data_IF_179316055585
#
_entry.id   IF_179316055585
#
_cell.length_a   1.000
_cell.length_b   1.000
_cell.length_c   1.000
_cell.angle_alpha   90.00
_cell.angle_beta   90.00
_cell.angle_gamma   90.00
#
_symmetry.space_group_name_H-M   'P 1'
#
loop_
_entity.id
_entity.type
_entity.pdbx_description
1 polymer ?
#
# COMPACT_ATOMS: atom_id res chain seq x y z
N UNK A 1 -52.43 -21.51 -11.42
CA UNK A 1 -51.16 -20.62 -11.76
C UNK A 1 -50.21 -20.51 -10.80
N UNK A 2 -48.76 -20.46 -11.16
CA UNK A 2 -47.50 -20.36 -10.63
C UNK A 2 -46.71 -18.90 -10.39
N UNK A 3 -47.30 -18.55 -9.60
CA UNK A 3 -46.43 -17.34 -9.25
C UNK A 3 -45.24 -16.98 -9.66
N UNK A 4 -43.88 -17.07 -10.22
CA UNK A 4 -42.96 -17.03 -10.28
C UNK A 4 -41.78 -15.70 -9.73
N UNK A 5 -42.14 -15.39 -8.41
CA UNK A 5 -41.60 -14.66 -8.08
C UNK A 5 -40.04 -14.07 -8.64
N UNK A 6 -39.82 -13.36 -9.92
CA UNK A 6 -38.29 -13.26 -10.09
C UNK A 6 -37.49 -12.50 -8.72
N UNK A 7 -36.42 -13.81 -8.41
CA UNK A 7 -35.38 -13.14 -7.14
C UNK A 7 -34.87 -11.87 -7.60
N UNK A 8 -35.11 -10.53 -6.85
CA UNK A 8 -34.40 -9.07 -6.67
C UNK A 8 -33.13 -9.31 -7.41
N UNK A 9 -32.81 -8.48 -8.42
CA UNK A 9 -32.11 -7.89 -8.72
C UNK A 9 -30.40 -7.40 -8.15
N UNK A 10 -30.42 -7.37 -6.84
CA UNK A 10 -29.27 -6.91 -6.17
C UNK A 10 -28.17 -7.49 -5.31
N UNK A 11 -27.82 -8.56 -6.33
CA UNK A 11 -26.72 -9.40 -6.05
C UNK A 11 -25.73 -9.15 -6.29
N UNK A 12 -25.51 -8.45 -7.16
CA UNK A 12 -24.42 -7.58 -7.65
C UNK A 12 -23.35 -6.64 -6.86
N UNK A 13 -22.33 -6.98 -6.72
CA UNK A 13 -21.51 -6.09 -5.87
C UNK A 13 -21.40 -4.71 -6.36
N UNK A 14 -21.90 -3.12 -6.04
CA UNK A 14 -21.54 -2.73 -6.23
C UNK A 14 -20.37 -1.58 -6.19
N UNK A 15 -19.03 -2.56 -6.24
CA UNK A 15 -17.85 -1.89 -5.98
C UNK A 15 -17.17 -1.78 -7.12
N UNK A 16 -17.08 -0.52 -7.63
CA UNK A 16 -16.41 0.07 -9.24
C UNK A 16 -15.49 0.58 -8.92
N UNK A 17 -13.83 0.53 -9.03
CA UNK A 17 -13.05 0.98 -9.09
C UNK A 17 -12.20 1.82 -9.70
N UNK A 18 -11.81 2.95 -9.97
CA UNK A 18 -11.00 4.06 -10.88
C UNK A 18 -9.27 3.60 -10.42
N UNK A 19 -9.61 2.60 -9.54
CA UNK A 19 -8.04 2.72 -9.32
C UNK A 19 -7.59 1.43 -8.23
N UNK A 20 -6.41 0.78 -8.26
CA UNK A 20 -6.03 -0.03 -7.40
C UNK A 20 -5.13 0.31 -6.49
N UNK A 21 -4.06 -0.40 -5.49
CA UNK A 21 -3.17 -0.25 -5.16
C UNK A 21 -3.05 -1.59 -4.13
N UNK A 22 -2.59 -2.53 -5.27
CA UNK A 22 -1.87 -3.69 -4.81
C UNK A 22 -0.19 -3.58 -4.33
N UNK A 23 -0.32 -4.41 -3.05
CA UNK A 23 1.30 -4.66 -2.48
C UNK A 23 0.99 -6.31 -2.45
N UNK A 24 2.08 -6.88 -2.48
CA UNK A 24 2.46 -8.34 -2.27
C UNK A 24 4.09 -8.43 -2.41
N UNK A 25 4.61 -9.70 -1.33
CA UNK A 25 6.38 -10.17 -1.60
C UNK A 25 5.70 -11.42 -1.68
N UNK A 26 6.53 -12.03 -2.65
CA UNK A 26 6.37 -13.18 -2.89
C UNK A 26 7.91 -13.98 -3.17
N UNK A 27 7.93 -15.32 -2.83
CA UNK A 27 9.01 -16.43 -2.79
C UNK A 27 8.64 -18.04 -3.32
N UNK A 28 9.20 -17.68 -4.73
CA UNK A 28 8.96 -18.91 -5.50
C UNK A 28 10.15 -19.23 -6.51
N UNK A 29 10.18 -20.91 -6.27
CA UNK A 29 11.00 -21.31 -7.84
C UNK A 29 9.76 -21.88 -9.03
N UNK A 30 9.05 -21.26 -9.19
CA UNK A 30 7.44 -21.70 -9.96
C UNK A 30 7.63 -20.98 -11.14
N UNK A 31 8.25 -21.24 -11.74
CA UNK A 31 7.53 -20.17 -13.76
C UNK A 31 7.02 -21.03 -14.52
N UNK A 32 5.70 -20.90 -15.38
CA UNK A 32 5.26 -19.43 -14.74
C UNK A 32 4.23 -20.09 -13.79
N UNK A 33 3.47 -18.45 -12.68
CA UNK A 33 2.84 -18.85 -11.60
C UNK A 33 1.60 -17.81 -11.67
N UNK A 34 0.84 -17.98 -11.54
CA UNK A 34 -0.23 -16.91 -10.72
C UNK A 34 -0.16 -16.82 -9.36
N UNK A 35 -0.16 -15.20 -9.41
CA UNK A 35 0.03 -14.94 -7.19
C UNK A 35 -1.15 -14.42 -7.23
N UNK A 36 -2.07 -13.42 -7.83
CA UNK A 36 -3.00 -12.63 -7.51
C UNK A 36 -4.10 -12.72 -8.50
N UNK A 37 -5.86 -13.07 -8.31
CA UNK A 37 -6.46 -12.97 -9.56
C UNK A 37 -8.02 -11.97 -8.61
N UNK A 38 -8.26 -11.06 -9.46
CA UNK A 38 -9.64 -10.43 -9.03
C UNK A 38 -10.15 -10.65 -10.12
N UNK A 39 -11.65 -11.34 -9.82
CA UNK A 39 -12.62 -11.36 -10.83
C UNK A 39 -13.74 -10.26 -10.54
N UNK A 40 -14.60 -9.46 -11.93
CA UNK A 40 -15.70 -8.96 -12.11
C UNK A 40 -17.00 -9.95 -12.22
N UNK A 41 -17.99 -9.69 -11.85
CA UNK A 41 -19.39 -10.45 -12.44
C UNK A 41 -19.57 -9.73 -13.96
N UNK A 42 -18.97 -9.11 -14.60
CA UNK A 42 -18.89 -8.55 -15.75
C UNK A 42 -17.69 -9.04 -17.33
N UNK A 43 -17.38 -10.50 -16.19
CA UNK A 43 -16.15 -10.82 -16.87
C UNK A 43 -14.84 -9.96 -17.30
N UNK A 44 -14.59 -8.64 -16.82
CA UNK A 44 -13.71 -7.74 -16.00
C UNK A 44 -12.36 -9.00 -15.16
N UNK A 45 -11.57 -8.52 -15.31
CA UNK A 45 -10.19 -9.12 -14.27
C UNK A 45 -8.97 -8.38 -14.22
N UNK A 46 -8.64 -8.46 -12.96
CA UNK A 46 -6.96 -7.92 -12.75
C UNK A 46 -6.37 -9.33 -12.54
N UNK A 47 -5.53 -9.74 -13.23
CA UNK A 47 -4.15 -10.89 -12.88
C UNK A 47 -2.89 -10.43 -12.90
N UNK A 48 -2.42 -10.92 -11.37
CA UNK A 48 -0.77 -10.84 -11.60
C UNK A 48 -0.31 -11.86 -11.22
N UNK A 49 0.78 -11.97 -12.62
CA UNK A 49 1.59 -13.46 -12.75
C UNK A 49 3.21 -13.06 -12.92
N UNK A 50 3.84 -14.29 -12.46
CA UNK A 50 5.30 -14.69 -13.02
C UNK A 50 4.82 -15.15 -14.74
N UNK A 51 5.14 -14.73 -15.80
CA UNK A 51 5.26 -15.19 -16.74
C UNK A 51 6.60 -16.49 -17.23
N UNK A 52 6.46 -17.10 -18.37
CA UNK A 52 7.16 -17.91 -18.82
C UNK A 52 8.67 -17.34 -18.95
N UNK A 53 9.53 -16.35 -18.85
CA UNK A 53 10.45 -15.44 -19.19
C UNK A 53 11.06 -15.54 -18.09
N UNK A 54 9.97 -15.67 -16.71
CA UNK A 54 10.56 -15.18 -15.56
C UNK A 54 10.14 -13.08 -14.89
N UNK A 55 9.48 -13.01 -15.76
CA UNK A 55 9.28 -11.35 -15.50
C UNK A 55 7.75 -11.60 -14.85
N UNK A 56 7.99 -10.40 -14.18
CA UNK A 56 5.76 -9.95 -13.67
C UNK A 56 5.48 -9.37 -15.09
N UNK A 57 4.06 -9.72 -15.02
CA UNK A 57 3.16 -9.90 -15.91
C UNK A 57 1.56 -9.50 -15.20
N UNK A 58 1.24 -7.94 -15.37
CA UNK A 58 -0.29 -7.64 -14.61
C UNK A 58 -0.84 -7.48 -16.16
N UNK A 59 -1.93 -8.11 -15.56
CA UNK A 59 -3.21 -8.54 -16.97
C UNK A 59 -4.71 -7.29 -16.56
N UNK A 60 -4.67 -6.67 -17.30
CA UNK A 60 -5.63 -5.66 -17.18
C UNK A 60 -7.37 -6.16 -18.43
N UNK A 61 -8.36 -6.84 -18.02
CA UNK A 61 -9.33 -6.87 -19.01
C UNK A 61 -10.26 -6.42 -18.70
N UNK A 62 -10.77 -4.57 -18.19
CA UNK A 62 -11.57 -3.69 -18.10
C UNK A 62 -12.93 -3.25 -18.86
N UNK A 63 -12.66 -4.17 -19.62
CA UNK A 63 -13.99 -3.90 -20.63
C UNK A 63 -14.37 -6.37 -21.08
N UNK A 64 -15.40 -6.42 -20.69
CA UNK A 64 -15.73 -7.80 -20.61
C UNK A 64 -15.92 -8.63 -22.18
N UNK A 65 -16.00 -7.67 -23.18
CA UNK A 65 -16.24 -7.83 -24.47
C UNK A 65 -14.74 -7.90 -25.11
N UNK A 66 -13.63 -7.42 -24.08
CA UNK A 66 -12.13 -7.16 -25.06
C UNK A 66 -11.17 -8.09 -24.97
N UNK A 67 -10.32 -8.58 -25.41
CA UNK A 67 -8.77 -8.93 -24.47
C UNK A 67 -8.41 -8.03 -23.55
N UNK A 68 -7.39 -8.91 -22.78
CA UNK A 68 -6.64 -8.07 -21.91
C UNK A 68 -5.41 -7.01 -22.04
N UNK A 69 -5.19 -6.21 -21.78
CA UNK A 69 -4.17 -5.57 -21.71
C UNK A 69 -3.11 -6.21 -20.48
N UNK A 70 -1.70 -6.31 -21.74
CA UNK A 70 -0.59 -7.25 -21.20
C UNK A 70 0.57 -6.23 -20.79
N UNK A 71 0.55 -5.68 -19.27
CA UNK A 71 1.65 -5.00 -19.15
C UNK A 71 3.30 -6.04 -18.62
N UNK A 72 4.17 -5.83 -18.87
CA UNK A 72 5.43 -6.62 -18.82
C UNK A 72 6.20 -6.30 -18.15
N UNK A 73 7.01 -5.84 -16.87
CA UNK A 73 8.26 -5.66 -16.13
C UNK A 73 9.44 -5.71 -17.54
N UNK A 74 10.26 -5.11 -17.13
CA UNK A 74 11.88 -5.03 -17.77
C UNK A 74 12.39 -6.22 -16.54
N UNK A 75 12.23 -6.23 -15.03
CA UNK A 75 12.97 -6.88 -14.53
C UNK A 75 12.31 -8.16 -14.55
N UNK A 76 13.63 -9.49 -14.49
CA UNK A 76 13.52 -11.17 -14.96
C UNK A 76 14.05 -11.45 -13.58
N UNK A 77 14.00 -13.11 -14.25
CA UNK A 77 14.51 -14.10 -13.02
C UNK A 77 13.84 -14.06 -11.47
N UNK A 78 12.74 -13.44 -11.18
CA UNK A 78 12.05 -13.52 -10.14
C UNK A 78 11.09 -14.85 -9.99
N UNK A 79 11.55 -15.90 -10.28
CA UNK A 79 11.30 -17.14 -9.49
C UNK A 79 12.46 -17.70 -9.24
N UNK A 80 13.51 -17.56 -8.79
CA UNK A 80 14.88 -17.57 -8.03
C UNK A 80 15.10 -17.94 -6.86
N UNK A 81 13.69 -18.19 -6.11
CA UNK A 81 13.72 -18.53 -4.71
C UNK A 81 13.76 -17.78 -3.26
N UNK A 82 14.12 -16.41 -3.80
CA UNK A 82 14.60 -15.41 -3.33
C UNK A 82 12.74 -14.64 -2.88
N UNK A 83 13.13 -13.61 -1.98
CA UNK A 83 12.04 -12.93 -1.61
C UNK A 83 11.47 -11.42 -2.40
N UNK A 84 10.73 -11.78 -3.29
CA UNK A 84 10.63 -10.25 -4.09
C UNK A 84 8.84 -9.49 -3.75
N UNK A 85 9.25 -8.31 -3.78
CA UNK A 85 8.35 -7.30 -3.04
C UNK A 85 7.76 -6.74 -4.56
N UNK A 86 6.68 -6.83 -4.50
CA UNK A 86 5.35 -6.24 -6.03
C UNK A 86 4.20 -4.77 -5.39
N UNK A 87 4.82 -3.89 -5.91
CA UNK A 87 3.49 -3.07 -5.96
C UNK A 87 2.77 -2.43 -7.32
N UNK A 88 1.82 -2.44 -7.40
CA UNK A 88 1.12 -2.31 -8.73
C UNK A 88 0.15 -1.12 -7.88
N UNK A 89 0.05 0.35 -8.63
CA UNK A 89 -1.00 1.04 -8.78
C UNK A 89 -1.28 1.40 -10.06
N UNK A 90 -2.49 1.17 -9.71
CA UNK A 90 -3.49 2.33 -11.10
C UNK A 90 -4.30 3.24 -10.37
N UNK A 91 -4.39 4.57 -11.39
CA UNK A 91 -5.77 5.66 -11.30
C UNK A 91 -5.97 5.82 -12.91
N UNK A 92 -7.36 5.60 -13.01
CA UNK A 92 -7.63 5.54 -14.60
C UNK A 92 -7.06 4.49 -15.47
N UNK A 93 -6.49 4.97 -16.58
CA UNK A 93 -5.94 4.27 -17.56
C UNK A 93 -3.84 4.29 -16.98
N UNK A 94 -3.80 5.15 -16.21
CA UNK A 94 -2.19 4.97 -15.28
C UNK A 94 -1.64 4.21 -15.08
N UNK A 95 -1.27 2.73 -15.37
CA UNK A 95 -0.76 1.68 -13.98
C UNK A 95 0.56 2.04 -14.32
N UNK A 96 1.02 1.81 -12.83
CA UNK A 96 2.61 1.63 -12.10
C UNK A 96 3.06 -0.03 -11.21
N UNK A 97 3.93 -0.22 -12.18
CA UNK A 97 4.67 -1.48 -11.39
C UNK A 97 6.18 -0.95 -10.65
N UNK A 98 6.47 -1.59 -9.70
CA UNK A 98 7.65 -1.50 -8.89
C UNK A 98 8.01 -2.64 -7.94
N UNK A 99 8.87 -2.94 -8.48
CA UNK A 99 9.48 -4.62 -8.41
C UNK A 99 10.61 -4.50 -7.28
N UNK A 100 10.79 -4.40 -6.07
CA UNK A 100 11.87 -4.40 -5.11
C UNK A 100 12.41 -2.92 -4.96
N UNK A 101 13.31 -2.80 -5.01
CA UNK A 101 14.19 -1.68 -5.19
C UNK A 101 14.64 -0.78 -6.33
N UNK A 102 13.99 -1.93 -7.32
CA UNK A 102 14.09 -1.40 -8.83
C UNK A 102 13.23 0.32 -9.07
N UNK A 103 13.79 0.85 -10.15
CA UNK A 103 12.91 1.84 -10.93
C UNK A 103 11.77 1.28 -11.20
N UNK A 104 10.17 2.36 -10.57
CA UNK A 104 8.92 2.02 -11.32
C UNK A 104 8.96 1.99 -12.88
N UNK A 105 8.14 1.65 -13.19
CA UNK A 105 8.00 1.51 -13.96
C UNK A 105 6.26 1.92 -14.87
N UNK A 106 6.27 2.77 -15.34
CA UNK A 106 4.83 3.60 -15.78
C UNK A 106 4.22 2.83 -17.08
N UNK A 107 3.19 2.41 -16.99
CA UNK A 107 2.34 2.32 -18.29
C UNK A 107 0.90 2.92 -18.84
N UNK A 108 -0.16 2.63 -19.88
CA UNK A 108 -1.04 3.71 -19.72
C UNK A 108 -2.13 2.33 -20.24
N UNK A 109 -3.14 2.01 -20.05
CA UNK A 109 -4.14 0.99 -20.52
C UNK A 109 -4.90 2.00 -21.84
N UNK A 110 -5.85 1.17 -22.31
CA UNK A 110 -6.31 1.90 -23.85
C UNK A 110 -8.09 1.29 -23.64
N UNK A 111 -8.19 0.63 -22.58
CA UNK A 111 -9.78 0.17 -21.97
C UNK A 111 -10.22 1.49 -21.76
N UNK A 112 -11.48 0.59 -20.96
CA UNK A 112 -12.29 1.46 -19.35
C UNK A 112 -11.46 1.86 -18.68
N UNK A 113 -11.30 2.78 -17.80
CA UNK A 113 -10.97 3.13 -16.58
C UNK A 113 -11.81 2.93 -15.32
N UNK A 114 -12.87 2.14 -15.55
CA UNK A 114 -13.49 1.48 -14.80
C UNK A 114 -13.54 0.00 -14.28
N UNK A 115 -12.91 -0.69 -13.31
CA UNK A 115 -13.22 -1.57 -12.60
C UNK A 115 -14.09 -2.33 -11.90
N UNK A 116 -15.69 -2.75 -12.83
CA UNK A 116 -16.91 -2.23 -11.98
C UNK A 116 -16.86 -3.92 -11.74
N UNK A 117 -18.02 -4.21 -10.53
CA UNK A 117 -18.84 -5.08 -9.57
C UNK A 117 -17.65 -6.38 -9.06
N UNK A 118 -16.90 -5.58 -8.82
CA UNK A 118 -15.98 -6.74 -8.25
C UNK A 118 -16.35 -7.80 -7.35
N UNK A 119 -15.98 -9.43 -7.71
CA UNK A 119 -16.70 -10.30 -7.35
C UNK A 119 -16.38 -11.33 -6.26
N UNK A 120 -14.54 -11.37 -6.58
CA UNK A 120 -13.79 -11.84 -5.62
C UNK A 120 -12.59 -11.68 -6.00
N UNK A 121 -11.31 -11.78 -4.58
CA UNK A 121 -9.69 -11.75 -4.38
C UNK A 121 -9.37 -13.26 -4.60
N UNK A 122 -8.75 -13.63 -5.28
CA UNK A 122 -7.82 -15.15 -4.86
C UNK A 122 -6.93 -15.24 -5.21
N UNK A 123 -6.54 -15.86 -4.22
CA UNK A 123 -4.48 -16.00 -4.70
C UNK A 123 -4.09 -17.42 -5.12
N UNK A 124 -3.20 -17.69 -5.48
CA UNK A 124 -2.65 -19.11 -6.08
C UNK A 124 -3.36 -19.28 -7.28
N UNK A 125 -4.68 -20.83 -6.56
CA UNK A 125 -5.53 -21.38 -7.87
C UNK A 125 -6.35 -20.92 -8.10
N UNK A 126 -6.80 -20.58 -9.10
CA UNK A 126 -8.46 -20.43 -9.55
C UNK A 126 -9.20 -21.34 -10.14
N UNK A 127 -10.09 -21.61 -10.33
CA UNK A 127 -11.38 -21.95 -11.06
C UNK A 127 -12.21 -21.63 -11.11
N UNK A 128 -12.14 -21.02 -12.36
CA UNK A 128 -13.00 -19.64 -12.63
C UNK A 128 -13.50 -20.05 -14.21
N UNK A 129 -14.72 -20.69 -14.85
CA UNK A 129 -15.56 -20.82 -15.77
C UNK A 129 -14.77 -20.20 -17.19
N UNK A 130 -15.03 -18.54 -16.80
CA UNK A 130 -14.97 -17.73 -17.51
C UNK A 130 -13.86 -17.34 -17.67
N UNK A 131 -12.52 -17.98 -17.14
CA UNK A 131 -11.12 -17.67 -17.81
C UNK A 131 -10.86 -17.44 -19.05
N UNK A 132 -10.05 -17.09 -20.04
CA UNK A 132 -9.33 -17.46 -21.01
C UNK A 132 -8.68 -18.50 -20.95
N UNK A 133 -8.43 -19.65 -22.03
CA UNK A 133 -7.91 -20.90 -22.04
C UNK A 133 -6.98 -20.84 -21.25
N UNK A 134 -5.90 -19.61 -21.59
CA UNK A 134 -4.45 -19.53 -21.37
C UNK A 134 -4.07 -19.61 -20.47
N UNK A 135 -4.99 -18.36 -19.86
CA UNK A 135 -5.03 -17.82 -17.97
C UNK A 135 -5.59 -19.20 -17.46
N UNK A 136 -6.56 -19.65 -17.81
CA UNK A 136 -7.17 -20.95 -16.59
C UNK A 136 -6.49 -21.83 -16.71
N UNK A 137 -5.23 -22.40 -17.55
CA UNK A 137 -4.76 -23.60 -17.85
C UNK A 137 -3.06 -22.99 -16.51
N UNK A 138 -2.88 -21.87 -16.81
CA UNK A 138 -1.97 -21.33 -15.24
C UNK A 138 -2.46 -21.26 -14.13
N UNK A 139 -3.79 -20.42 -13.70
CA UNK A 139 -4.56 -20.64 -12.74
C UNK A 139 -5.19 -21.75 -11.71
N UNK A 140 -5.33 -23.12 -13.03
CA UNK A 140 -5.56 -24.31 -12.50
C UNK A 140 -3.89 -24.89 -11.74
N UNK A 141 -2.91 -24.59 -12.25
CA UNK A 141 -2.08 -25.27 -11.46
C UNK A 141 -1.56 -24.79 -9.84
N UNK A 142 -1.80 -23.66 -9.92
CA UNK A 142 -1.59 -22.76 -8.43
C UNK A 142 -0.71 -22.27 -8.51
N UNK A 143 -0.06 -21.82 -7.46
CA UNK A 143 0.79 -21.05 -6.59
C UNK A 143 1.71 -22.24 -5.74
N UNK A 144 2.69 -22.48 -6.05
CA UNK A 144 3.62 -23.18 -4.50
C UNK A 144 4.81 -22.05 -4.45
N UNK A 145 4.97 -22.18 -3.50
CA UNK A 145 5.84 -21.00 -3.11
C UNK A 145 5.40 -19.98 -1.41
N UNK A 146 5.65 -19.23 -1.14
CA UNK A 146 5.21 -18.21 0.00
C UNK A 146 4.60 -17.04 -0.30
N UNK A 147 3.68 -16.24 -0.14
CA UNK A 147 2.62 -15.00 -0.07
C UNK A 147 3.07 -13.99 1.03
N UNK A 148 3.20 -12.99 1.62
CA UNK A 148 3.16 -12.30 2.79
C UNK A 148 2.85 -11.23 2.54
N UNK A 149 2.23 -10.15 3.20
CA UNK A 149 2.20 -8.58 3.07
C UNK A 149 1.24 -8.39 1.78
N UNK A 150 0.28 -9.46 1.53
CA UNK A 150 -0.90 -9.19 0.26
C UNK A 150 -1.93 -8.13 0.91
N UNK A 151 -1.88 -7.16 0.15
CA UNK A 151 -2.74 -5.97 1.14
C UNK A 151 -3.47 -5.89 -0.89
N UNK A 152 -4.88 -5.62 -1.06
CA UNK A 152 -5.49 -5.00 -2.05
C UNK A 152 -6.23 -3.97 -1.40
N UNK A 153 -5.88 -2.77 -1.84
CA UNK A 153 -6.21 -1.31 -1.19
C UNK A 153 -6.39 -1.28 -0.26
N UNK A 154 -7.73 -1.33 1.13
CA UNK A 154 -7.28 -1.13 2.17
C UNK A 154 -7.66 -2.63 3.34
N UNK A 155 -7.56 -3.57 2.26
CA UNK A 155 -7.90 -4.89 2.66
C UNK A 155 -6.14 -5.88 2.68
N UNK A 156 -6.03 -6.84 3.94
CA UNK A 156 -5.17 -7.65 3.90
C UNK A 156 -5.50 -8.63 3.98
N UNK A 157 -5.86 -9.69 2.78
CA UNK A 157 -6.80 -11.30 3.17
C UNK A 157 -5.63 -12.06 3.34
N UNK A 158 -4.40 -12.12 3.67
CA UNK A 158 -3.67 -12.98 4.68
C UNK A 158 -3.99 -12.89 5.71
N UNK A 159 -4.07 -11.48 6.21
CA UNK A 159 -3.96 -11.00 8.08
C UNK A 159 -5.25 -11.47 8.41
N UNK A 160 -6.30 -11.41 7.96
CA UNK A 160 -8.02 -11.88 8.15
C UNK A 160 -7.80 -13.52 8.29
N UNK A 161 -7.14 -14.06 7.20
CA UNK A 161 -7.41 -15.37 7.17
C UNK A 161 -6.90 -16.03 8.35
N UNK A 162 -5.14 -15.87 8.79
CA UNK A 162 -4.62 -15.50 9.56
C UNK A 162 -5.20 -15.71 11.45
N UNK A 163 -5.84 -14.46 11.13
CA UNK A 163 -5.87 -13.99 12.56
C UNK A 163 -7.28 -14.66 13.13
N UNK A 164 -8.22 -14.00 12.06
CA UNK A 164 -9.79 -13.96 12.53
C UNK A 164 -10.45 -15.23 11.37
N UNK A 165 -10.13 -16.44 11.70
CA UNK A 165 -10.36 -17.25 10.63
C UNK A 165 -11.72 -17.92 10.98
N UNK A 166 -12.46 -18.16 11.52
CA UNK A 166 -13.77 -17.63 11.92
C UNK A 166 -14.60 -16.74 11.70
N UNK A 167 -14.16 -15.45 11.95
CA UNK A 167 -14.98 -14.60 11.27
C UNK A 167 -14.59 -13.35 10.10
N UNK A 168 -13.74 -14.27 9.39
CA UNK A 168 -13.13 -13.17 8.41
C UNK A 168 -14.34 -13.94 7.32
N UNK A 169 -14.44 -12.92 6.17
CA UNK A 169 -14.66 -13.62 4.59
C UNK A 169 -13.85 -14.33 3.70
N UNK A 170 -12.88 -14.37 4.69
CA UNK A 170 -12.01 -15.60 3.20
C UNK A 170 -11.76 -17.19 3.65
N UNK A 171 -12.10 -17.81 2.47
CA UNK A 171 -12.47 -19.15 2.32
C UNK A 171 -10.70 -19.92 1.62
N UNK A 172 -9.93 -20.63 2.88
CA UNK A 172 -8.89 -21.19 2.30
C UNK A 172 -9.39 -22.84 1.90
N UNK A 173 -8.64 -22.88 0.48
CA UNK A 173 -8.72 -24.58 -0.03
C UNK A 173 -7.73 -24.93 -0.20
N UNK A 174 -7.41 -26.32 0.39
CA UNK A 174 -6.01 -26.71 -0.49
C UNK A 174 -4.73 -26.68 0.51
N UNK A 175 -3.75 -26.85 0.52
CA UNK A 175 -2.44 -26.62 1.37
C UNK A 175 -2.41 -24.94 2.04
N UNK A 176 -2.65 -24.88 3.05
CA UNK A 176 -1.99 -23.73 3.81
C UNK A 176 -1.52 -23.35 5.15
N UNK A 177 0.00 -22.68 5.30
CA UNK A 177 0.17 -23.07 6.71
C UNK A 177 0.69 -21.36 6.67
N UNK A 178 0.82 -20.81 7.64
CA UNK A 178 1.25 -19.74 8.25
C UNK A 178 3.11 -20.15 8.43
N UNK A 179 4.06 -19.10 7.91
CA UNK A 179 5.32 -19.21 8.00
C UNK A 179 5.76 -17.92 7.99
N UNK A 180 7.45 -17.87 8.33
CA UNK A 180 8.25 -16.47 8.28
C UNK A 180 8.23 -16.30 6.56
N UNK A 181 7.67 -16.86 5.32
CA UNK A 181 8.31 -16.49 4.11
C UNK A 181 9.96 -16.72 3.69
N UNK A 182 11.08 -16.71 4.70
CA UNK A 182 12.61 -16.96 4.95
C UNK A 182 12.50 -15.72 5.56
N UNK A 183 11.93 -14.65 5.90
CA UNK A 183 12.40 -13.62 7.16
C UNK A 183 12.88 -14.15 7.80
N UNK A 184 14.30 -13.14 7.89
CA UNK A 184 15.66 -13.88 9.14
C UNK A 184 15.01 -13.02 10.89
N UNK A 185 13.25 -12.66 10.92
CA UNK A 185 13.23 -12.37 11.80
C UNK A 185 13.52 -13.25 13.03
N UNK A 186 14.15 -13.40 14.11
CA UNK A 186 15.25 -14.40 15.09
C UNK A 186 13.69 -15.00 15.68
N UNK A 187 13.89 -16.72 15.92
CA UNK A 187 12.75 -17.18 16.32
C UNK A 187 13.00 -17.56 17.78
N UNK A 188 12.60 -15.95 18.71
CA UNK A 188 12.54 -15.79 20.21
C UNK A 188 11.32 -16.83 20.37
N UNK A 189 12.34 -18.06 21.09
CA UNK A 189 11.77 -19.08 21.27
C UNK A 189 11.64 -18.77 22.67
N UNK A 190 10.96 -17.42 23.65
CA UNK A 190 10.73 -17.64 24.67
C UNK A 190 9.66 -17.05 25.55
N UNK A 191 8.88 -18.11 25.23
CA UNK A 191 7.80 -18.23 26.93
C UNK A 191 8.30 -20.07 27.34
N UNK A 192 9.39 -20.29 28.40
CA UNK A 192 9.69 -20.88 29.06
C UNK A 192 8.29 -20.52 29.81
N UNK A 193 7.51 -21.93 29.79
CA UNK A 193 6.59 -22.62 31.11
C UNK A 193 7.08 -23.53 32.29
N UNK A 194 8.07 -23.21 33.09
CA UNK A 194 8.53 -23.87 34.06
C UNK A 194 7.75 -24.29 34.98
N UNK A 195 7.43 -25.81 35.21
CA UNK A 195 7.19 -25.90 36.58
C UNK A 195 6.88 -27.59 36.84
N UNK A 196 7.84 -27.84 37.56
CA UNK A 196 7.41 -29.75 37.90
C UNK A 196 7.62 -31.08 37.48
N UNK A 197 8.89 -31.51 37.77
CA UNK A 197 9.30 -32.79 38.11
C UNK A 197 8.41 -33.84 37.50
N UNK A 198 8.62 -34.72 36.72
CA UNK A 198 9.91 -36.16 37.45
C UNK A 198 9.96 -37.13 36.53
N UNK A 199 11.30 -37.48 36.98
CA UNK A 199 11.86 -38.81 36.43
C UNK A 199 11.75 -39.34 34.79
N UNK A 200 12.54 -40.18 34.20
CA UNK A 200 13.77 -40.97 34.50
C UNK A 200 14.27 -41.16 33.36
N UNK A 201 16.09 -41.50 33.30
CA UNK A 201 16.77 -41.93 32.77
C UNK A 201 17.27 -41.98 30.96
N UNK A 202 17.69 -41.67 30.52
CA UNK A 202 19.27 -42.03 30.07
C UNK A 202 20.35 -41.00 29.33
N UNK A 203 21.31 -41.41 29.65
CA UNK A 203 22.52 -41.12 29.77
C UNK A 203 23.85 -40.80 28.64
N UNK A 204 23.97 -40.12 27.56
CA UNK A 204 25.57 -40.16 26.83
C UNK A 204 26.38 -39.34 26.63
N UNK A 205 27.77 -39.50 26.71
CA UNK A 205 28.89 -38.46 27.27
C UNK A 205 28.87 -37.79 25.79
N UNK A 206 29.36 -36.78 25.90
CA UNK A 206 30.27 -35.73 24.74
C UNK A 206 30.44 -34.39 24.55
N UNK A 207 31.38 -34.47 25.85
CA UNK A 207 32.24 -32.97 26.03
C UNK A 207 32.61 -32.10 24.72
N UNK A 208 32.18 -30.83 24.47
CA UNK A 208 32.64 -29.64 23.61
C UNK A 208 32.08 -28.30 23.79
N UNK A 209 33.23 -27.14 24.15
CA UNK A 209 33.00 -26.17 24.43
C UNK A 209 32.54 -25.06 23.50
N UNK A 210 31.45 -24.52 23.43
CA UNK A 210 30.98 -23.38 22.61
C UNK A 210 32.30 -22.65 22.26
N UNK A 211 32.57 -22.02 21.34
CA UNK A 211 33.69 -20.85 20.90
C UNK A 211 32.93 -19.66 20.82
N UNK A 212 33.68 -18.81 22.01
CA UNK A 212 33.05 -17.35 22.38
C UNK A 212 34.03 -16.56 21.06
N UNK A 213 33.50 -16.14 20.53
CA UNK A 213 34.01 -15.29 19.24
C UNK A 213 33.62 -14.22 19.63
N UNK A 214 34.13 -13.22 19.93
CA UNK A 214 34.13 -12.22 20.21
C UNK A 214 33.71 -11.07 19.24
N UNK A 215 32.71 -10.27 18.63
CA UNK A 215 32.19 -9.12 18.14
C UNK A 215 31.34 -8.12 19.07
N UNK A 216 32.62 -7.52 19.31
CA UNK A 216 31.87 -6.14 20.69
C UNK A 216 32.22 -4.96 19.52
N UNK A 217 31.58 -4.64 18.13
CA UNK A 217 31.51 -3.53 18.20
C UNK A 217 30.13 -3.66 17.21
N UNK A 218 29.21 -2.68 17.44
CA UNK A 218 29.06 -1.25 17.14
C UNK A 218 28.29 -0.51 17.87
N UNK A 219 27.69 -1.23 19.48
CA UNK A 219 26.75 -0.31 19.85
C UNK A 219 26.65 0.98 20.87
N UNK A 220 27.75 1.87 21.07
CA UNK A 220 28.36 2.51 21.01
C UNK A 220 28.17 3.84 19.90
N UNK A 221 28.93 3.42 18.90
CA UNK A 221 27.98 3.98 17.40
C UNK A 221 27.25 4.65 17.17
N UNK A 222 26.32 3.38 17.13
CA UNK A 222 24.58 3.46 16.89
C UNK A 222 23.97 4.33 18.00
N UNK A 223 24.32 4.47 19.28
CA UNK A 223 23.65 5.48 20.37
C UNK A 223 24.82 6.50 19.74
N UNK A 224 25.58 7.05 19.58
CA UNK A 224 25.94 8.22 19.47
C UNK A 224 25.83 8.71 18.18
N UNK A 225 25.27 8.16 17.23
CA UNK A 225 24.79 9.44 15.90
C UNK A 225 23.71 9.52 16.56
N UNK A 226 22.70 8.29 16.88
CA UNK A 226 21.37 8.64 17.90
C UNK A 226 21.05 10.55 18.39
N UNK A 227 21.85 9.87 19.47
CA UNK A 227 22.11 10.98 20.82
C UNK A 227 22.84 12.68 19.53
N UNK A 228 23.34 12.57 19.23
CA UNK A 228 23.88 13.80 17.98
C UNK A 228 22.83 14.39 17.41
N UNK A 229 22.18 13.64 16.70
CA UNK A 229 21.20 13.51 15.87
C UNK A 229 19.49 14.50 16.63
N UNK A 230 19.59 13.90 18.09
CA UNK A 230 18.53 14.51 18.91
C UNK A 230 19.10 15.44 19.28
N UNK A 231 20.59 15.93 20.01
CA UNK A 231 20.69 17.04 20.19
C UNK A 231 21.06 18.46 19.56
N UNK A 232 20.85 17.89 17.35
CA UNK A 232 20.99 18.37 16.60
C UNK A 232 19.31 19.67 16.48
N UNK A 233 18.26 18.64 16.60
CA UNK A 233 16.86 18.72 16.83
C UNK A 233 16.23 19.76 17.78
N UNK A 234 17.00 19.31 19.26
CA UNK A 234 16.79 20.54 20.23
C UNK A 234 17.28 21.63 20.42
N UNK A 235 18.64 21.39 19.97
CA UNK A 235 18.94 22.95 19.61
C UNK A 235 18.85 23.99 18.96
N UNK A 236 18.23 23.19 17.33
CA UNK A 236 17.44 23.49 16.09
C UNK A 236 16.41 24.14 16.71
N UNK A 237 15.23 23.77 17.65
CA UNK A 237 14.31 24.01 18.39
C UNK A 237 14.33 25.25 19.20
N UNK A 238 15.44 24.68 20.23
CA UNK A 238 16.13 26.32 21.27
C UNK A 238 15.89 27.67 20.28
N UNK A 239 17.18 27.29 19.23
CA UNK A 239 17.00 28.66 18.38
C UNK A 239 16.15 28.79 18.00
N UNK A 240 15.17 28.26 17.22
CA UNK A 240 13.70 28.79 16.55
C UNK A 240 12.88 29.23 17.04
N UNK A 241 12.98 29.01 18.56
CA UNK A 241 12.30 29.50 19.98
C UNK A 241 12.52 30.92 20.24
N UNK A 242 13.99 31.38 20.37
CA UNK A 242 14.49 32.08 20.47
C UNK A 242 14.46 33.37 19.92
N UNK A 243 14.39 32.57 18.52
CA UNK A 243 14.30 33.73 16.80
C UNK A 243 13.12 34.29 16.96
N UNK A 244 11.49 33.53 17.54
CA UNK A 244 10.18 33.72 17.23
C UNK A 244 10.12 34.74 18.01
N UNK A 245 10.46 34.15 19.09
CA UNK A 245 10.22 35.43 20.68
C UNK A 245 10.82 36.61 20.37
N UNK A 246 12.61 36.49 19.95
CA UNK A 246 12.91 38.16 19.14
C UNK A 246 11.93 38.42 18.55
N UNK A 247 11.43 37.75 17.35
CA UNK A 247 10.82 38.55 16.54
C UNK A 247 9.73 39.06 16.79
N UNK A 248 8.55 38.37 17.94
CA UNK A 248 7.91 39.45 18.71
C UNK A 248 8.15 40.31 19.71
N UNK A 249 9.08 40.34 20.55
CA UNK A 249 9.30 41.59 21.12
C UNK A 249 10.13 43.06 20.30
N UNK A 250 10.29 42.84 18.67
CA UNK A 250 10.22 43.57 17.89
C UNK A 250 9.28 44.08 16.89
N UNK A 251 7.64 43.19 17.17
CA UNK A 251 6.34 43.61 17.56
C UNK A 251 5.93 44.72 18.59
N UNK A 252 6.04 44.30 19.20
CA UNK A 252 5.58 44.51 20.43
C UNK A 252 6.62 45.84 20.90
N UNK A 253 7.80 46.41 20.58
CA UNK A 253 8.72 47.52 20.25
C UNK A 253 8.11 48.17 19.34
N UNK A 254 7.33 47.84 17.91
CA UNK A 254 6.40 48.33 17.14
C UNK A 254 5.55 49.44 17.44
N UNK A 255 4.75 48.55 18.16
CA UNK A 255 3.37 49.63 18.84
C UNK A 255 3.50 50.73 19.79
N UNK A 256 4.16 50.26 20.52
CA UNK A 256 4.89 50.69 21.52
C UNK A 256 5.92 51.80 21.19
N UNK A 257 6.35 52.75 19.91
CA UNK A 257 6.89 53.47 19.52
C UNK A 257 6.01 54.55 18.34
N UNK A 258 4.88 54.09 17.94
CA UNK A 258 4.01 55.04 17.29
C UNK A 258 3.18 55.97 17.41
N UNK A 259 3.47 56.91 18.86
CA UNK A 259 2.69 57.46 19.10
C UNK A 259 3.71 58.89 19.57
N UNK A 260 3.81 60.09 18.67
CA UNK A 260 4.17 61.28 18.63
C UNK A 260 3.95 61.91 17.16
N UNK A 261 3.68 62.61 16.65
CA UNK A 261 3.38 64.02 15.78
C UNK A 261 4.80 64.15 14.99
N UNK A 262 5.37 65.45 13.99
CA UNK A 262 4.80 66.41 13.88
C UNK A 262 5.69 66.83 12.30
N UNK A 263 5.41 67.41 11.10
CA UNK A 263 3.58 68.19 10.63
C UNK A 263 3.88 68.54 9.36
N UNK A 264 2.82 68.66 8.06
CA UNK A 264 2.38 69.77 7.68
C UNK A 264 3.81 69.77 6.22
N UNK A 265 3.69 70.38 4.86
CA UNK A 265 2.47 70.57 4.01
C UNK A 265 3.31 70.38 2.55
N UNK A 266 2.43 70.08 1.28
CA UNK A 266 2.29 70.95 0.35
C UNK A 266 1.22 70.10 -0.94
N UNK A 267 0.45 71.04 -1.41
CA UNK A 267 -0.82 70.68 -2.57
C UNK A 267 0.11 70.39 -4.15
N UNK A 268 -0.25 70.74 -5.31
CA UNK A 268 -2.27 71.12 -5.71
C UNK A 268 -2.09 69.96 -6.89
N UNK A 269 -3.96 69.87 -6.53
CA UNK A 269 -5.13 69.70 -8.05
C UNK A 269 -4.65 68.79 -9.09
N UNK A 270 -5.52 67.88 -9.82
CA UNK A 270 -6.50 68.74 -10.95
C UNK A 270 -7.84 67.75 -10.89
N UNK A 271 -8.74 68.37 -11.15
CA UNK A 271 -10.41 67.64 -11.34
C UNK A 271 -10.92 67.15 -12.53
N UNK A 272 -11.66 66.87 -12.40
CA UNK A 272 -12.60 66.55 -13.88
C UNK A 272 -13.68 65.45 -13.43
N UNK A 273 -15.45 66.43 -12.83
CA UNK A 273 -15.81 65.09 -12.71
C UNK A 273 -17.17 65.54 -13.68
N UNK A 274 -17.73 63.95 -14.06
CA UNK A 274 -19.32 63.93 -14.94
C UNK A 274 -20.29 62.80 -14.36
N UNK A 275 -21.16 63.41 -15.14
CA UNK A 275 -22.61 62.56 -13.93
C UNK A 275 -23.33 61.63 -15.04
N UNK A 276 -23.47 60.68 -14.07
CA UNK A 276 -24.98 60.22 -14.27
C UNK A 276 -25.53 58.43 -13.90
N UNK A 277 -26.05 58.86 -12.12
CA UNK A 277 -27.62 58.21 -11.89
C UNK A 277 -27.89 56.71 -12.87
N UNK A 278 -27.88 55.68 -12.16
CA UNK A 278 -28.91 54.82 -12.14
C UNK A 278 -29.03 53.86 -10.78
N UNK A 279 -30.42 53.91 -10.82
CA UNK A 279 -30.71 53.21 -8.99
C UNK A 279 -30.85 51.51 -10.07
N UNK A 280 -30.44 50.64 -9.34
CA UNK A 280 -30.04 49.77 -9.44
C UNK A 280 -30.41 48.51 -7.67
N UNK A 281 -31.90 48.59 -7.20
CA UNK A 281 -31.73 47.96 -5.68
C UNK A 281 -32.16 46.76 -5.95
N UNK A 282 -31.40 45.82 -5.58
CA UNK A 282 -31.78 44.52 -5.35
C UNK A 282 -31.07 43.44 -4.32
N UNK A 283 -31.27 43.36 -2.92
CA UNK A 283 -31.22 42.82 -2.05
C UNK A 283 -30.48 41.41 -2.30
N UNK A 284 -30.24 40.69 -2.04
CA UNK A 284 -30.02 39.30 -0.34
C UNK A 284 -30.68 38.85 -1.17
N UNK A 285 -30.95 37.11 -1.45
CA UNK A 285 -30.10 35.78 -0.50
C UNK A 285 -30.64 35.02 -1.35
N UNK A 286 -30.02 33.92 -0.74
CA UNK A 286 -29.66 32.13 -0.46
C UNK A 286 -29.79 31.06 -1.56
N UNK A 287 -29.05 30.16 -1.53
CA UNK A 287 -28.58 28.76 -2.27
C UNK A 287 -28.01 28.92 -3.33
N UNK A 288 -26.93 27.57 -3.55
CA UNK A 288 -26.68 26.51 -2.59
C UNK A 288 -25.09 26.32 -2.11
#
# INVERSE_FOLDING_TARGET
MRNSSALPSSIYSDLTLRGENVSLSFRTNQSPALLLYISSYYREYMALLINKHDKLEVRYKLDGSREPEVLRSKVRSLANGQLHTVTVRRLSDSVSVQIDQNAREDFNLTSDEEFNAIKSLVLGRVHDAELDPDLARLASLGFAGCLSVVRFNGISPLKAALLHPDTSPVVITGPFVGSSCGSSASANAHTADNNHHLSDQSGSVGSGQPLVNAVRTDSALIGGVIAVVIFAVVAGLVIAARFIYRRKDTYRNREAKGVKREDSPDFPFNNQTDSQHMSGQHQKEYFI
#
